data_IF_487382081942
#
_entry.id   IF_487382081942
#
_cell.length_a   1.000
_cell.length_b   1.000
_cell.length_c   1.000
_cell.angle_alpha   90.00
_cell.angle_beta   90.00
_cell.angle_gamma   90.00
#
_symmetry.space_group_name_H-M   'P 1'
#
loop_
_entity.id
_entity.type
_entity.pdbx_description
1 polymer ?
#
# COMPACT_ATOMS: atom_id res chain seq x y z
N UNK A 1 -2.73 15.68 -26.54
CA UNK A 1 -4.04 14.97 -27.23
C UNK A 1 -3.60 13.22 -27.62
N UNK A 2 -4.44 12.25 -26.25
CA UNK A 2 -3.78 11.13 -26.96
C UNK A 2 -4.88 10.68 -27.96
N UNK A 3 -4.62 10.20 -29.02
CA UNK A 3 -5.24 9.45 -30.21
C UNK A 3 -5.93 8.12 -29.68
N UNK A 4 -6.95 8.32 -29.91
CA UNK A 4 -7.73 6.86 -29.40
C UNK A 4 -7.58 6.06 -30.93
N UNK A 5 -7.09 5.26 -30.41
CA UNK A 5 -6.41 4.73 -31.30
C UNK A 5 -8.39 3.69 -31.69
N UNK A 6 -8.74 3.38 -33.08
CA UNK A 6 -10.00 2.37 -32.46
C UNK A 6 -9.70 1.09 -32.93
N UNK A 7 -10.24 0.16 -32.25
CA UNK A 7 -9.54 -1.26 -31.90
C UNK A 7 -10.12 -2.11 -33.31
N UNK A 8 -9.26 -2.38 -33.82
CA UNK A 8 -9.67 -3.29 -35.08
C UNK A 8 -9.99 -4.62 -34.46
N UNK A 9 -11.13 -4.67 -34.73
CA UNK A 9 -11.84 -6.43 -34.65
C UNK A 9 -11.05 -7.24 -35.70
N UNK A 10 -10.68 -8.32 -35.21
CA UNK A 10 -9.74 -8.94 -36.05
C UNK A 10 -10.96 -10.14 -36.10
N UNK A 11 -10.94 -10.84 -36.80
CA UNK A 11 -12.38 -11.63 -36.93
C UNK A 11 -11.95 -12.91 -38.17
N UNK A 12 -11.92 -14.09 -37.62
CA UNK A 12 -11.77 -15.57 -38.06
C UNK A 12 -10.06 -16.00 -38.02
N UNK A 13 -9.45 -15.72 -36.89
CA UNK A 13 -8.08 -16.42 -36.32
C UNK A 13 -8.35 -17.84 -36.45
N UNK A 14 -7.43 -18.67 -37.05
CA UNK A 14 -7.25 -19.93 -37.39
C UNK A 14 -6.69 -20.64 -35.87
N UNK A 15 -6.94 -21.81 -35.74
CA UNK A 15 -6.32 -22.50 -34.59
C UNK A 15 -4.52 -22.44 -34.80
N UNK A 16 -4.20 -22.42 -36.10
CA UNK A 16 -2.69 -21.99 -36.05
C UNK A 16 -2.84 -20.95 -35.81
N UNK A 17 -2.77 -19.91 -36.44
CA UNK A 17 -2.46 -18.40 -35.94
C UNK A 17 -2.46 -18.37 -34.39
N UNK A 18 -3.86 -18.49 -33.62
CA UNK A 18 -3.99 -18.81 -32.54
C UNK A 18 -2.44 -19.47 -31.67
N UNK A 19 -2.51 -20.66 -32.17
CA UNK A 19 -0.77 -21.11 -31.24
C UNK A 19 0.05 -20.16 -31.73
N UNK A 20 0.55 -19.69 -33.05
CA UNK A 20 1.59 -19.05 -32.99
C UNK A 20 1.40 -17.34 -32.20
N UNK A 21 0.30 -16.53 -32.50
CA UNK A 21 0.27 -15.91 -31.29
C UNK A 21 0.54 -16.53 -30.06
N UNK A 22 0.17 -17.10 -29.20
CA UNK A 22 0.46 -18.02 -28.01
C UNK A 22 1.50 -17.89 -27.69
N UNK A 23 2.28 -18.94 -28.90
CA UNK A 23 4.15 -19.33 -28.51
C UNK A 23 4.70 -17.53 -28.98
N UNK A 24 4.72 -16.95 -29.33
CA UNK A 24 4.70 -15.54 -29.45
C UNK A 24 4.74 -14.68 -28.02
N UNK A 25 3.72 -14.87 -27.49
CA UNK A 25 3.10 -14.61 -26.31
C UNK A 25 3.98 -14.83 -25.11
N UNK A 26 4.19 -15.89 -25.12
CA UNK A 26 4.82 -16.99 -24.17
C UNK A 26 6.38 -16.38 -24.16
N UNK A 27 6.75 -16.20 -25.24
CA UNK A 27 8.13 -16.03 -25.57
C UNK A 27 8.60 -14.50 -24.99
N UNK A 28 7.63 -13.70 -25.63
CA UNK A 28 7.63 -11.99 -24.76
C UNK A 28 7.55 -11.87 -23.47
N UNK A 29 6.65 -12.71 -23.10
CA UNK A 29 6.49 -13.03 -21.40
C UNK A 29 7.85 -13.38 -20.47
N UNK A 30 8.40 -14.08 -21.38
CA UNK A 30 9.62 -14.92 -20.66
C UNK A 30 10.71 -13.77 -20.66
N UNK A 31 10.50 -13.42 -21.89
CA UNK A 31 11.94 -12.22 -22.20
C UNK A 31 11.73 -11.15 -21.03
N UNK A 32 10.53 -10.53 -21.05
CA UNK A 32 10.26 -9.67 -20.07
C UNK A 32 10.39 -9.72 -18.50
N UNK A 33 10.49 -10.93 -18.17
CA UNK A 33 10.39 -12.13 -17.05
C UNK A 33 12.15 -11.64 -16.73
N UNK A 34 12.99 -12.49 -18.12
CA UNK A 34 14.49 -12.07 -17.61
C UNK A 34 14.97 -11.14 -17.68
N UNK A 35 14.67 -9.87 -18.42
CA UNK A 35 14.75 -8.49 -18.46
C UNK A 35 14.43 -8.09 -16.98
N UNK A 36 13.32 -8.09 -16.87
CA UNK A 36 12.97 -7.35 -15.66
C UNK A 36 13.54 -8.04 -14.15
N UNK A 37 14.40 -9.32 -13.94
CA UNK A 37 15.17 -10.34 -13.22
C UNK A 37 16.36 -9.60 -13.27
N UNK A 38 17.25 -9.22 -14.67
CA UNK A 38 17.84 -8.57 -14.64
C UNK A 38 18.56 -7.30 -13.94
N UNK A 39 17.38 -6.36 -14.17
CA UNK A 39 17.35 -5.36 -13.76
C UNK A 39 17.29 -5.07 -12.52
N UNK A 40 16.32 -6.10 -11.71
CA UNK A 40 16.42 -6.14 -10.59
C UNK A 40 18.09 -6.74 -9.38
N UNK A 41 18.73 -7.58 -9.92
CA UNK A 41 19.88 -8.18 -10.07
C UNK A 41 20.63 -7.02 -9.86
N UNK A 42 20.82 -5.71 -11.73
CA UNK A 42 21.83 -4.76 -11.40
C UNK A 42 21.49 -3.46 -9.88
N UNK A 43 19.70 -3.46 -9.83
CA UNK A 43 19.82 -2.79 -8.60
C UNK A 43 20.36 -3.10 -7.97
N UNK A 44 19.90 -4.62 -7.51
CA UNK A 44 20.65 -5.17 -5.94
C UNK A 44 22.06 -4.35 -5.67
N UNK A 45 22.94 -4.95 -6.79
CA UNK A 45 24.58 -4.98 -6.89
C UNK A 45 24.76 -3.33 -6.72
N UNK A 46 24.17 -2.40 -7.26
CA UNK A 46 24.74 -0.93 -7.27
C UNK A 46 24.36 -0.35 -5.68
N UNK A 47 23.04 -1.12 -5.16
CA UNK A 47 22.94 -0.40 -3.70
C UNK A 47 23.65 -1.46 -2.47
N UNK A 48 24.46 -2.75 -2.99
CA UNK A 48 25.26 -3.30 -2.37
C UNK A 48 26.66 -2.32 -2.36
N UNK A 49 26.97 -2.06 -3.83
CA UNK A 49 28.30 -1.22 -4.14
C UNK A 49 28.46 -0.18 -2.99
N UNK A 50 26.92 0.54 -2.91
CA UNK A 50 27.24 1.95 -1.96
C UNK A 50 26.44 2.11 -0.97
N UNK A 51 26.32 0.63 -0.14
CA UNK A 51 25.43 0.69 1.55
C UNK A 51 26.79 1.05 2.38
N UNK A 52 28.10 0.88 1.88
CA UNK A 52 28.49 1.35 3.05
C UNK A 52 29.25 2.91 2.89
N UNK A 53 29.07 3.29 1.96
CA UNK A 53 29.30 4.54 1.51
C UNK A 53 28.44 4.91 2.48
N UNK A 54 27.16 4.59 1.71
CA UNK A 54 25.86 5.64 2.66
C UNK A 54 26.03 5.43 3.75
N UNK A 55 26.06 4.61 4.55
CA UNK A 55 26.04 4.08 5.73
C UNK A 55 27.40 5.01 6.48
N UNK A 56 28.12 5.25 6.18
CA UNK A 56 30.02 6.02 6.39
C UNK A 56 29.36 7.64 6.54
N UNK A 57 28.65 7.86 5.54
CA UNK A 57 28.41 9.03 5.56
C UNK A 57 27.32 9.38 6.54
N UNK A 58 25.95 8.85 6.67
CA UNK A 58 25.27 8.74 7.80
C UNK A 58 25.76 9.03 9.12
N UNK A 59 26.61 7.94 9.50
CA UNK A 59 27.41 8.05 10.67
C UNK A 59 28.25 9.36 10.75
N UNK A 60 28.61 9.93 9.81
CA UNK A 60 29.54 11.30 9.65
C UNK A 60 28.72 12.44 9.76
N UNK A 61 27.49 12.47 9.23
CA UNK A 61 26.46 12.96 9.71
C UNK A 61 25.94 13.39 11.51
N UNK A 62 25.59 11.71 11.76
CA UNK A 62 24.72 11.36 13.22
C UNK A 62 26.30 12.11 14.32
N UNK A 63 27.61 11.78 13.93
CA UNK A 63 28.54 12.38 14.90
C UNK A 63 28.27 13.82 14.54
N UNK A 64 28.32 14.40 13.75
CA UNK A 64 28.64 15.92 13.15
C UNK A 64 27.09 16.60 13.96
N UNK A 65 25.79 15.79 13.78
CA UNK A 65 24.78 16.42 14.52
C UNK A 65 25.05 16.69 16.01
N UNK A 66 25.35 15.43 16.56
CA UNK A 66 25.30 15.11 18.10
C UNK A 66 26.28 16.67 18.64
N UNK A 67 27.05 16.75 18.00
CA UNK A 67 27.94 17.60 18.21
C UNK A 67 27.61 19.22 18.67
N UNK A 68 26.51 19.64 17.16
CA UNK A 68 25.96 20.44 16.65
C UNK A 68 24.93 20.56 17.65
N UNK A 69 24.31 19.36 18.19
CA UNK A 69 22.79 19.57 19.34
C UNK A 69 23.67 19.45 21.00
N UNK A 70 24.87 19.36 21.23
CA UNK A 70 25.03 19.45 22.29
C UNK A 70 25.73 20.52 22.54
N UNK A 71 26.45 21.53 21.47
CA UNK A 71 26.62 22.71 21.17
C UNK A 71 25.34 23.83 21.91
N UNK A 72 24.34 23.56 20.94
CA UNK A 72 23.33 24.23 21.27
C UNK A 72 22.44 24.01 22.30
N UNK A 73 22.73 23.09 22.79
CA UNK A 73 21.41 22.63 24.12
C UNK A 73 22.72 23.59 25.41
N UNK A 74 24.10 23.35 25.42
CA UNK A 74 24.99 23.91 26.45
C UNK A 74 24.70 25.46 26.11
N UNK A 75 24.52 25.54 25.07
CA UNK A 75 24.49 27.43 25.18
C UNK A 75 23.06 27.64 24.59
N UNK A 76 21.70 26.92 25.17
CA UNK A 76 20.86 27.41 24.52
C UNK A 76 20.06 28.51 25.37
N UNK A 77 20.41 28.55 26.86
CA UNK A 77 20.15 30.24 27.08
C UNK A 77 21.13 31.15 26.77
N UNK A 78 21.76 31.47 26.57
CA UNK A 78 22.47 32.66 25.93
C UNK A 78 22.49 32.72 24.34
N UNK A 79 22.11 31.58 23.58
CA UNK A 79 22.09 32.18 22.14
C UNK A 79 20.95 32.13 21.74
N UNK A 80 20.13 31.15 22.28
CA UNK A 80 18.71 30.88 21.65
C UNK A 80 17.91 31.87 22.91
N UNK A 81 17.75 32.49 23.57
CA UNK A 81 17.36 33.72 24.64
C UNK A 81 16.36 33.90 23.66
N UNK A 82 16.47 34.83 22.72
CA UNK A 82 16.08 36.03 22.07
C UNK A 82 15.26 35.66 20.98
N UNK A 83 15.67 34.03 20.42
CA UNK A 83 15.73 33.58 18.73
C UNK A 83 15.70 32.45 18.63
N UNK A 84 14.89 31.34 18.03
CA UNK A 84 14.89 29.56 18.37
C UNK A 84 15.76 29.39 16.88
N UNK A 85 16.86 30.34 16.21
CA UNK A 85 17.66 29.32 15.37
C UNK A 85 19.08 30.93 15.24
N UNK A 86 20.07 30.11 14.83
CA UNK A 86 21.11 30.18 14.81
C UNK A 86 21.68 30.48 13.37
N UNK A 87 22.20 31.66 12.64
CA UNK A 87 22.74 31.23 11.43
C UNK A 87 24.33 31.15 11.43
N UNK A 88 24.95 30.02 10.85
CA UNK A 88 26.28 29.55 10.78
C UNK A 88 26.40 29.59 9.61
N UNK A 89 28.19 29.41 9.05
CA UNK A 89 28.75 29.80 7.82
C UNK A 89 28.17 28.89 6.90
N UNK A 90 27.69 27.61 7.04
CA UNK A 90 27.28 26.38 6.71
C UNK A 90 25.92 26.47 6.57
N UNK A 91 25.09 26.98 6.88
CA UNK A 91 23.48 26.85 7.57
C UNK A 91 22.65 27.43 8.55
N UNK A 92 21.95 26.49 8.81
CA UNK A 92 21.16 27.31 10.19
C UNK A 92 20.77 25.75 10.96
N UNK A 93 21.24 26.30 12.58
CA UNK A 93 20.71 25.26 13.40
C UNK A 93 19.68 26.14 14.91
N UNK A 94 18.85 25.41 15.47
CA UNK A 94 17.50 25.73 15.98
C UNK A 94 16.92 24.89 16.57
N UNK A 95 16.23 25.40 17.51
CA UNK A 95 15.16 24.41 18.28
C UNK A 95 13.66 25.17 17.39
N UNK A 96 12.98 23.61 16.94
CA UNK A 96 11.40 24.00 16.70
C UNK A 96 10.58 23.30 17.43
N UNK A 97 9.02 23.89 17.48
CA UNK A 97 8.28 23.25 18.57
C UNK A 97 7.73 22.45 17.45
N UNK A 98 7.58 21.36 17.50
CA UNK A 98 6.64 20.33 16.46
C UNK A 98 5.43 20.55 16.47
N UNK A 99 4.44 19.91 15.93
CA UNK A 99 2.83 19.96 16.18
C UNK A 99 3.00 19.36 17.28
N UNK A 100 1.56 19.69 17.98
CA UNK A 100 1.70 18.89 18.66
C UNK A 100 0.96 16.95 18.49
N UNK A 101 1.28 16.27 18.91
CA UNK A 101 0.67 14.79 19.03
C UNK A 101 0.35 13.99 20.13
N UNK A 102 -0.62 13.45 19.96
CA UNK A 102 -0.98 12.63 21.27
C UNK A 102 -0.15 10.87 21.03
N UNK A 103 0.44 10.49 22.32
CA UNK A 103 1.08 9.46 22.15
C UNK A 103 0.10 9.05 23.69
N UNK A 104 0.72 7.53 23.83
CA UNK A 104 0.26 6.80 24.77
C UNK A 104 0.96 6.76 26.10
N UNK A 105 0.59 6.57 26.87
CA UNK A 105 1.45 7.23 28.24
C UNK A 105 2.65 5.59 28.06
N UNK A 106 3.97 5.73 29.18
CA UNK A 106 4.64 5.05 29.00
C UNK A 106 4.14 3.37 29.19
N UNK A 107 4.32 2.39 28.88
CA UNK A 107 2.94 1.09 29.47
C UNK A 107 1.90 0.70 28.92
N UNK A 108 1.36 1.87 28.41
CA UNK A 108 -0.03 2.08 27.64
C UNK A 108 -0.16 1.74 26.13
N UNK A 109 -1.22 1.16 25.73
CA UNK A 109 -0.98 0.78 24.47
C UNK A 109 -2.44 1.74 24.07
N UNK A 110 -2.59 2.20 22.53
CA UNK A 110 -4.28 2.23 21.71
C UNK A 110 -4.96 2.20 22.25
N UNK A 111 -4.76 0.13 22.14
CA UNK A 111 -6.14 -0.34 22.61
C UNK A 111 -6.39 -0.05 24.11
N UNK A 112 -5.44 0.27 25.10
CA UNK A 112 -5.80 0.29 26.57
C UNK A 112 -6.60 1.90 26.61
N UNK A 113 -5.86 2.72 25.71
CA UNK A 113 -6.94 4.08 26.01
C UNK A 113 -7.87 4.03 25.15
N UNK A 114 -8.00 3.36 23.96
CA UNK A 114 -9.26 3.16 23.22
C UNK A 114 -10.17 2.99 24.17
N UNK A 115 -10.36 1.72 25.00
CA UNK A 115 -11.29 1.67 25.84
C UNK A 115 -11.82 2.26 27.06
N UNK A 116 -10.87 3.06 27.12
CA UNK A 116 -10.83 4.39 28.57
C UNK A 116 -11.49 5.65 27.74
N UNK A 117 -11.27 5.60 26.11
CA UNK A 117 -11.77 7.26 25.67
C UNK A 117 -13.39 6.57 25.28
N UNK A 118 -13.56 5.25 24.76
CA UNK A 118 -15.06 4.59 24.65
C UNK A 118 -15.82 5.17 25.72
N UNK A 119 -15.27 5.04 27.16
CA UNK A 119 -16.08 5.33 28.49
C UNK A 119 -16.09 6.92 28.64
N UNK A 120 -15.18 7.74 28.75
CA UNK A 120 -14.53 8.93 29.01
C UNK A 120 -14.46 10.30 27.97
N UNK A 121 -14.78 9.45 26.99
CA UNK A 121 -14.19 10.60 25.63
C UNK A 121 -15.15 10.35 24.61
N UNK A 122 -16.29 9.67 24.51
CA UNK A 122 -16.67 9.24 23.08
C UNK A 122 -17.21 9.64 21.87
N UNK A 123 -17.24 10.90 22.17
CA UNK A 123 -16.91 12.48 21.15
C UNK A 123 -15.73 12.04 20.32
N UNK A 124 -14.59 11.36 20.85
CA UNK A 124 -13.48 11.51 20.19
C UNK A 124 -13.04 9.83 19.64
N UNK A 125 -14.10 9.43 19.13
CA UNK A 125 -13.70 7.92 18.97
C UNK A 125 -14.53 7.89 17.06
N UNK A 126 -13.89 7.85 15.99
CA UNK A 126 -13.77 7.38 14.99
C UNK A 126 -14.63 6.02 14.30
N UNK A 127 -15.78 6.19 14.12
CA UNK A 127 -16.24 5.08 13.76
C UNK A 127 -16.10 4.94 12.06
N UNK A 128 -15.85 3.66 11.44
CA UNK A 128 -15.64 3.81 9.68
C UNK A 128 -16.72 2.93 9.20
N UNK A 129 -17.93 3.29 8.93
CA UNK A 129 -18.51 1.37 8.71
C UNK A 129 -18.47 1.68 6.87
N UNK A 130 -18.35 0.28 6.21
CA UNK A 130 -18.32 -0.34 5.30
C UNK A 130 -19.09 -1.33 5.17
N UNK A 131 -19.49 -1.23 3.62
CA UNK A 131 -20.39 -2.65 3.13
C UNK A 131 -19.47 -3.68 3.51
N UNK A 132 -19.99 -4.82 3.72
CA UNK A 132 -19.44 -6.10 4.31
C UNK A 132 -19.70 -6.76 2.96
N UNK A 133 -19.17 -6.59 1.83
CA UNK A 133 -19.24 -6.97 0.51
C UNK A 133 -18.98 -8.48 0.18
N UNK A 134 -17.96 -8.82 1.39
CA UNK A 134 -18.05 -10.46 0.50
C UNK A 134 -19.38 -11.52 1.57
N UNK A 135 -19.76 -11.02 2.54
CA UNK A 135 -20.83 -11.11 3.15
C UNK A 135 -22.11 -11.28 2.26
N UNK A 136 -22.20 -10.10 2.10
CA UNK A 136 -23.67 -9.78 1.08
C UNK A 136 -23.15 -10.60 -0.47
N UNK A 137 -22.25 -10.72 -0.33
CA UNK A 137 -21.91 -11.77 -2.16
C UNK A 137 -22.26 -13.73 -1.46
N UNK A 138 -21.47 -14.02 -0.43
CA UNK A 138 -22.29 -14.97 -0.09
C UNK A 138 -23.60 -15.81 0.79
N UNK A 139 -24.07 -14.53 0.72
CA UNK A 139 -25.97 -14.47 1.21
C UNK A 139 -26.77 -14.48 -0.15
N UNK A 140 -25.99 -13.93 -0.65
CA UNK A 140 -27.21 -13.13 -1.74
C UNK A 140 -28.55 -14.10 -2.51
N UNK A 141 -28.39 -15.37 -2.43
CA UNK A 141 -29.21 -15.85 -2.68
C UNK A 141 -30.36 -16.22 -1.67
N UNK A 142 -30.06 -15.90 -0.10
CA UNK A 142 -30.26 -16.94 0.57
C UNK A 142 -31.85 -15.70 1.12
N UNK A 143 -32.90 -16.30 1.69
CA UNK A 143 -34.21 -16.06 1.94
C UNK A 143 -33.77 -14.92 3.00
N UNK A 144 -33.87 -13.36 2.73
CA UNK A 144 -34.19 -12.37 3.99
C UNK A 144 -35.53 -11.86 3.71
N UNK A 145 -35.43 -11.00 5.35
CA UNK A 145 -37.06 -10.30 5.28
C UNK A 145 -36.89 -9.03 6.17
N UNK A 146 -37.45 -8.12 6.10
CA UNK A 146 -37.25 -6.75 7.05
C UNK A 146 -38.02 -7.58 8.52
N UNK A 147 -37.13 -6.99 9.37
CA UNK A 147 -37.89 -7.43 11.06
C UNK A 147 -39.86 -7.18 11.13
N UNK A 148 -40.20 -6.04 10.34
CA UNK A 148 -41.73 -5.31 10.99
C UNK A 148 -42.43 -6.11 9.33
N UNK A 149 -41.85 -7.36 8.33
CA UNK A 149 -42.86 -7.71 7.32
C UNK A 149 -43.17 -9.57 7.77
N UNK A 150 -44.25 -9.80 7.32
CA UNK A 150 -44.50 -11.24 7.68
C UNK A 150 -43.24 -12.22 7.10
N UNK A 151 -43.71 -13.32 7.72
CA UNK A 151 -42.52 -14.35 7.09
C UNK A 151 -42.86 -14.63 5.79
N UNK A 152 -43.75 -14.74 5.49
CA UNK A 152 -44.51 -15.07 2.98
C UNK A 152 -43.64 -14.04 2.60
N UNK A 153 -43.45 -12.75 2.86
CA UNK A 153 -42.95 -11.61 2.60
C UNK A 153 -41.48 -12.11 2.32
N UNK A 154 -40.32 -12.98 2.57
CA UNK A 154 -39.23 -13.75 2.35
C UNK A 154 -38.63 -13.50 0.99
N UNK A 155 -37.97 -12.53 0.65
CA UNK A 155 -37.43 -12.89 -0.49
C UNK A 155 -35.50 -12.84 -0.72
N UNK A 156 -35.31 -13.18 -1.60
CA UNK A 156 -33.67 -13.51 -1.80
C UNK A 156 -32.86 -11.78 -1.46
N UNK A 157 -31.77 -12.40 -0.62
CA UNK A 157 -30.84 -10.88 -0.20
C UNK A 157 -30.73 -10.13 -1.43
N UNK A 158 -30.56 -10.37 -2.75
CA UNK A 158 -30.38 -9.96 -4.46
C UNK A 158 -31.06 -9.35 -4.17
N UNK A 159 -32.61 -9.27 -4.00
CA UNK A 159 -33.69 -8.19 -4.25
C UNK A 159 -33.35 -6.91 -3.35
N UNK A 160 -32.92 -7.01 -1.96
CA UNK A 160 -32.83 -6.06 -1.19
C UNK A 160 -31.45 -5.49 -1.64
N UNK A 161 -30.35 -5.98 -1.87
CA UNK A 161 -28.66 -5.35 -2.65
C UNK A 161 -29.46 -4.26 -3.54
N UNK A 162 -30.17 -5.07 -4.24
CA UNK A 162 -30.70 -3.70 -5.56
C UNK A 162 -31.57 -2.67 -5.62
N UNK A 163 -32.14 -2.50 -4.19
CA UNK A 163 -32.70 -1.88 -3.84
C UNK A 163 -31.71 -0.32 -3.23
N UNK A 164 -30.73 -1.09 -2.31
CA UNK A 164 -29.56 -0.39 -2.04
C UNK A 164 -28.77 0.12 -2.87
N UNK A 165 -28.68 -0.48 -3.89
CA UNK A 165 -27.89 0.02 -5.45
C UNK A 165 -26.89 -0.55 -5.98
N UNK A 166 -26.95 -2.30 -4.65
CA UNK A 166 -25.73 -2.78 -5.11
C UNK A 166 -26.07 -4.20 -5.83
N UNK A 167 -25.16 -4.23 -7.27
CA UNK A 167 -25.32 -5.47 -7.83
C UNK A 167 -24.54 -6.23 -7.90
N UNK A 168 -24.77 -7.75 -8.16
CA UNK A 168 -24.23 -8.54 -8.40
C UNK A 168 -23.50 -8.55 -9.99
N UNK A 169 -22.44 -8.28 -10.10
CA UNK A 169 -22.14 -8.77 -11.93
C UNK A 169 -20.87 -9.42 -11.99
N UNK A 170 -21.07 -10.54 -12.77
CA UNK A 170 -19.93 -11.78 -12.94
C UNK A 170 -19.55 -11.77 -14.55
N UNK A 171 -18.50 -11.23 -14.80
CA UNK A 171 -18.32 -10.76 -16.07
C UNK A 171 -16.76 -11.87 -16.31
N UNK A 172 -17.56 -12.51 -17.55
CA UNK A 172 -15.88 -13.82 -17.95
C UNK A 172 -15.07 -12.71 -18.59
N UNK A 173 -13.60 -12.91 -17.84
CA UNK A 173 -12.29 -12.08 -18.83
C UNK A 173 -11.85 -13.60 -19.57
N UNK A 174 -11.41 -12.84 -20.62
CA UNK A 174 -10.40 -13.71 -21.55
C UNK A 174 -8.89 -13.90 -20.60
N UNK A 175 -8.11 -14.69 -20.63
CA UNK A 175 -6.75 -15.16 -19.90
C UNK A 175 -5.62 -15.80 -20.92
N UNK A 176 -5.02 -15.82 -20.46
CA UNK A 176 -3.31 -15.91 -20.69
C UNK A 176 -2.61 -16.68 -20.26
N UNK A 177 -1.86 -17.47 -19.73
CA UNK A 177 -1.24 -18.10 -18.68
C UNK A 177 -0.46 -19.30 -19.80
N UNK A 178 0.82 -18.39 -20.23
CA UNK A 178 2.00 -19.42 -20.54
C UNK A 178 2.44 -20.29 -19.44
N UNK A 179 2.76 -21.33 -19.78
CA UNK A 179 3.32 -22.73 -18.92
C UNK A 179 4.33 -22.14 -18.48
N UNK A 180 4.67 -22.18 -17.83
CA UNK A 180 5.94 -21.25 -16.51
C UNK A 180 6.90 -23.04 -16.20
N UNK A 181 7.94 -23.28 -17.16
CA UNK A 181 8.73 -24.23 -16.39
C UNK A 181 8.99 -24.07 -15.29
N UNK A 182 8.37 -25.08 -14.33
CA UNK A 182 9.11 -25.13 -13.14
C UNK A 182 10.96 -25.49 -13.18
N UNK A 183 11.80 -24.36 -12.87
CA UNK A 183 12.95 -24.78 -12.61
C UNK A 183 13.10 -25.23 -11.11
N UNK A 184 13.11 -25.99 -11.24
CA UNK A 184 13.32 -27.08 -10.27
C UNK A 184 15.15 -26.67 -9.55
N UNK A 185 14.86 -26.31 -8.41
CA UNK A 185 16.07 -25.99 -7.42
C UNK A 185 16.38 -27.24 -7.09
N UNK A 186 17.49 -27.83 -8.20
CA UNK A 186 17.80 -28.69 -7.71
C UNK A 186 19.03 -28.28 -7.13
N UNK A 187 19.74 -28.58 -6.06
CA UNK A 187 21.32 -27.99 -5.52
C UNK A 187 22.23 -27.50 -6.02
N UNK A 188 22.30 -26.30 -5.18
CA UNK A 188 23.78 -25.97 -4.47
C UNK A 188 23.84 -26.17 -2.86
N UNK A 189 24.04 -27.53 -2.68
CA UNK A 189 24.35 -27.48 -0.87
C UNK A 189 25.66 -27.02 -1.16
#
# INVERSE_FOLDING_TARGET
>A
MAKRVKKTIITGITAGEAEEAFASYAKADAQQTKITAEIELACAKIREKHQDQLAALQQTKDEAFERLQTYAVENQSELFAKRKSLEMTHGVIGFRTGQPKCKTARGTTWADALELVKDRLPNYIRTKEEVDKDRLLADRNLPCRRDDEPEEAARPLLHEMALCGILVVQEESFFVEPKRESLCLHQIS
#
